data_IF_181150393826
#
_entry.id   IF_181150393826
#
_cell.length_a   1.000
_cell.length_b   1.000
_cell.length_c   1.000
_cell.angle_alpha   90.00
_cell.angle_beta   90.00
_cell.angle_gamma   90.00
#
_symmetry.space_group_name_H-M   'P 1'
#
loop_
_entity.id
_entity.type
_entity.pdbx_description
1 polymer ?
#
# COMPACT_ATOMS: atom_id res chain seq x y z
N UNK A 1 -11.74 -18.20 -4.46
CA UNK A 1 -11.06 -17.06 -3.68
C UNK A 1 -9.64 -17.15 -2.86
N UNK A 2 -8.69 -16.31 -3.55
CA UNK A 2 -7.22 -15.97 -3.12
C UNK A 2 -6.37 -14.81 -3.66
N UNK A 3 -6.65 -14.65 -4.73
CA UNK A 3 -5.90 -13.64 -5.75
C UNK A 3 -5.77 -12.33 -5.07
N UNK A 4 -6.49 -11.59 -4.39
CA UNK A 4 -6.88 -10.40 -3.85
C UNK A 4 -6.89 -10.58 -1.90
N UNK A 5 -7.66 -11.38 -1.81
CA UNK A 5 -8.35 -11.48 0.12
C UNK A 5 -7.18 -11.62 0.89
N UNK A 6 -6.01 -11.93 0.56
CA UNK A 6 -4.91 -12.11 1.64
C UNK A 6 -4.34 -10.32 1.74
N UNK A 7 -4.24 -9.56 0.55
CA UNK A 7 -3.69 -8.39 0.16
C UNK A 7 -4.52 -7.46 0.86
N UNK A 8 -5.94 -7.83 0.87
CA UNK A 8 -7.41 -6.77 1.41
C UNK A 8 -7.56 -7.33 3.11
N UNK A 9 -7.30 -8.34 3.63
CA UNK A 9 -6.83 -8.48 4.71
C UNK A 9 -5.76 -8.09 5.48
N UNK A 10 -4.60 -8.07 5.04
CA UNK A 10 -3.51 -7.57 6.08
C UNK A 10 -4.10 -5.48 5.59
N UNK A 11 -4.20 -5.29 4.23
CA UNK A 11 -4.45 -3.82 4.55
C UNK A 11 -5.34 -3.47 5.35
N UNK A 12 -6.44 -4.10 5.87
CA UNK A 12 -7.69 -3.82 6.18
C UNK A 12 -6.98 -3.53 7.90
N UNK A 13 -6.39 -4.59 8.05
CA UNK A 13 -5.36 -4.78 9.55
C UNK A 13 -4.69 -3.79 10.05
N UNK A 14 -3.98 -2.99 8.59
CA UNK A 14 -3.20 -1.95 8.49
C UNK A 14 -3.95 -0.55 8.85
N UNK A 15 -5.03 -0.60 8.29
CA UNK A 15 -5.65 0.39 8.62
C UNK A 15 -6.40 0.96 9.78
N UNK A 16 -7.12 -0.26 10.33
CA UNK A 16 -7.28 -0.66 11.29
C UNK A 16 -6.81 -0.34 12.40
N UNK A 17 -5.51 -0.61 12.66
CA UNK A 17 -4.21 0.06 13.47
C UNK A 17 -4.21 1.32 13.17
N UNK A 18 -4.07 1.59 12.17
CA UNK A 18 -3.96 3.28 11.78
C UNK A 18 -4.60 3.56 12.79
N UNK A 19 -6.19 3.95 12.65
CA UNK A 19 -6.94 4.28 12.70
C UNK A 19 -7.65 4.48 14.28
N UNK A 20 -7.32 2.77 14.99
CA UNK A 20 -7.29 3.16 16.52
C UNK A 20 -6.40 4.20 17.02
N UNK A 21 -4.97 4.32 16.67
CA UNK A 21 -3.89 4.97 17.01
C UNK A 21 -4.16 6.60 16.80
N UNK A 22 -4.91 7.09 15.64
CA UNK A 22 -5.17 8.21 15.32
C UNK A 22 -6.15 8.38 16.36
N UNK A 23 -7.70 7.86 16.60
CA UNK A 23 -8.44 8.12 17.38
C UNK A 23 -8.29 8.17 19.29
N UNK A 24 -6.44 7.36 19.65
CA UNK A 24 -6.17 7.64 20.67
C UNK A 24 -5.52 9.12 20.84
N UNK A 25 -5.20 9.36 19.71
CA UNK A 25 -3.91 10.32 19.45
C UNK A 25 -5.11 12.24 19.60
N UNK A 26 -5.88 11.58 18.97
CA UNK A 26 -7.44 12.43 19.34
C UNK A 26 -7.55 12.85 21.10
N UNK A 27 -8.54 11.44 21.32
CA UNK A 27 -8.50 11.43 22.70
C UNK A 27 -7.45 12.08 23.78
N UNK A 28 -6.06 11.86 23.65
CA UNK A 28 -5.41 12.22 24.29
C UNK A 28 -4.78 13.87 24.27
N UNK A 29 -5.51 14.60 23.34
CA UNK A 29 -5.84 15.88 23.01
C UNK A 29 -4.22 16.43 22.12
N UNK A 30 -3.82 15.87 20.93
CA UNK A 30 -2.77 15.78 20.05
C UNK A 30 -3.85 16.00 18.54
N UNK A 31 -2.79 17.04 18.20
CA UNK A 31 -3.48 17.59 16.63
C UNK A 31 -2.99 15.95 15.85
N UNK A 32 -4.65 15.44 15.64
CA UNK A 32 -4.73 14.31 14.12
C UNK A 32 -3.93 14.82 13.17
N UNK A 33 -4.14 16.14 12.32
CA UNK A 33 -3.49 16.43 11.22
C UNK A 33 -1.63 16.73 11.51
N UNK A 34 -1.71 16.63 12.32
CA UNK A 34 0.11 16.71 12.95
C UNK A 34 0.62 15.56 12.96
N UNK A 35 -0.50 14.55 13.32
CA UNK A 35 -0.20 13.29 13.31
C UNK A 35 0.21 12.69 12.06
N UNK A 36 -1.07 12.60 11.87
CA UNK A 36 -0.49 11.91 10.13
C UNK A 36 0.13 12.49 9.30
N UNK A 37 1.06 14.11 8.85
CA UNK A 37 1.69 14.58 8.51
C UNK A 37 3.08 14.13 8.71
N UNK A 38 3.22 14.07 10.34
CA UNK A 38 4.38 13.48 10.93
C UNK A 38 5.18 11.89 10.83
N UNK A 39 4.20 11.55 10.73
CA UNK A 39 4.13 9.59 11.43
C UNK A 39 3.82 9.26 9.80
N UNK A 40 2.75 9.46 8.96
CA UNK A 40 2.18 8.90 8.07
C UNK A 40 2.66 9.50 6.51
N UNK A 41 2.26 10.57 6.37
CA UNK A 41 2.51 10.97 5.09
C UNK A 41 4.10 11.05 4.54
N UNK A 42 5.12 11.02 4.96
CA UNK A 42 6.74 11.02 4.82
C UNK A 42 7.12 9.69 3.87
N UNK A 43 6.47 8.90 4.26
CA UNK A 43 6.21 7.41 3.59
C UNK A 43 4.71 6.94 2.84
N UNK A 44 4.22 7.17 3.62
CA UNK A 44 2.99 7.25 2.95
C UNK A 44 2.63 7.68 1.43
N UNK A 45 3.10 8.92 1.38
CA UNK A 45 3.18 8.90 -0.25
C UNK A 45 3.66 8.41 -1.35
N UNK A 46 4.23 7.04 -1.02
CA UNK A 46 5.06 6.05 -1.92
C UNK A 46 4.26 4.66 -1.09
N UNK A 47 3.91 4.79 -0.08
CA UNK A 47 3.55 3.57 0.35
C UNK A 47 1.71 3.41 -0.49
N UNK A 48 1.04 4.43 -0.46
CA UNK A 48 -0.22 4.28 -0.73
C UNK A 48 -0.59 4.18 -2.13
N UNK A 49 0.55 4.91 -3.43
CA UNK A 49 -0.06 4.18 -4.72
C UNK A 49 1.01 3.04 -4.94
N UNK A 50 1.32 2.18 -4.44
CA UNK A 50 2.17 0.74 -4.37
C UNK A 50 1.09 -0.12 -4.23
N UNK A 51 0.02 0.32 -2.92
CA UNK A 51 -0.57 -0.66 -2.81
C UNK A 51 -1.90 -0.60 -3.64
N UNK A 52 -2.33 0.92 -3.88
CA UNK A 52 -3.30 1.02 -5.14
C UNK A 52 -2.92 0.39 -6.37
N UNK A 53 -2.07 0.06 -6.78
CA UNK A 53 -0.82 -0.56 -7.95
C UNK A 53 -1.18 -2.10 -7.75
N UNK A 54 -0.92 -2.36 -6.69
CA UNK A 54 -1.19 -3.88 -6.09
C UNK A 54 -2.77 -4.58 -5.99
N UNK A 55 -3.01 -3.72 -5.41
CA UNK A 55 -5.04 -3.91 -5.85
C UNK A 55 -5.47 -4.01 -7.20
N UNK A 56 -4.91 -3.09 -8.15
CA UNK A 56 -5.29 -2.76 -9.81
C UNK A 56 -4.95 -4.28 -10.51
N UNK A 57 -3.42 -4.55 -10.04
CA UNK A 57 -3.59 -5.99 -10.21
C UNK A 57 -4.31 -7.18 -10.02
N UNK A 58 -4.33 -7.57 -8.53
CA UNK A 58 -4.98 -8.08 -8.31
C UNK A 58 -6.27 -8.42 -9.08
N UNK A 59 -7.15 -7.20 -9.31
CA UNK A 59 -8.48 -7.20 -9.59
C UNK A 59 -8.18 -7.35 -11.43
N UNK A 60 -7.47 -6.80 -11.73
CA UNK A 60 -7.09 -7.35 -12.98
C UNK A 60 -6.90 -8.77 -13.49
N UNK A 61 -5.95 -9.45 -12.49
CA UNK A 61 -5.82 -11.04 -12.72
C UNK A 61 -6.97 -11.85 -12.67
N UNK A 62 -8.01 -11.56 -11.66
CA UNK A 62 -9.14 -11.97 -11.42
C UNK A 62 -10.33 -11.95 -12.44
N UNK A 63 -10.35 -10.55 -13.43
CA UNK A 63 -11.15 -10.05 -14.18
C UNK A 63 -10.49 -11.29 -15.57
N UNK A 64 -9.45 -11.47 -15.28
CA UNK A 64 -8.95 -12.13 -16.62
C UNK A 64 -9.21 -13.20 -16.74
N UNK A 65 -9.64 -14.22 -15.60
CA UNK A 65 -10.03 -15.73 -15.22
C UNK A 65 -12.30 -15.40 -15.77
N UNK A 66 -12.21 -14.42 -16.09
CA UNK A 66 -13.73 -14.29 -16.61
C UNK A 66 -14.06 -14.29 -17.54
N UNK A 67 -13.15 -12.81 -18.00
CA UNK A 67 -12.69 -12.35 -19.21
C UNK A 67 -11.54 -11.97 -19.71
N UNK A 68 -11.24 -13.60 -20.29
CA UNK A 68 -9.60 -12.75 -21.04
C UNK A 68 -9.12 -11.52 -21.80
N UNK A 69 -8.24 -10.45 -22.08
CA UNK A 69 -8.31 -10.14 -22.86
C UNK A 69 -8.04 -10.53 -24.05
N UNK A 70 -8.62 -9.38 -25.36
CA UNK A 70 -9.39 -9.85 -26.60
C UNK A 70 -7.80 -10.24 -27.30
N UNK A 71 -8.11 -11.82 -28.07
CA UNK A 71 -7.59 -12.51 -29.11
C UNK A 71 -6.68 -13.32 -27.88
N UNK A 72 -6.89 -13.51 -26.87
CA UNK A 72 -6.10 -14.45 -25.91
C UNK A 72 -7.21 -15.61 -25.40
N UNK A 73 -6.69 -16.84 -25.42
CA UNK A 73 -7.64 -17.83 -24.80
C UNK A 73 -7.27 -17.80 -23.37
N UNK A 74 -8.16 -18.12 -22.52
CA UNK A 74 -8.33 -18.02 -20.85
C UNK A 74 -6.77 -18.35 -20.18
N UNK A 75 -6.08 -19.21 -20.87
CA UNK A 75 -4.54 -19.33 -20.08
C UNK A 75 -3.98 -18.62 -20.43
N UNK A 76 -3.73 -18.11 -21.81
CA UNK A 76 -2.40 -17.01 -22.22
C UNK A 76 -2.92 -15.62 -21.47
N UNK A 77 -4.58 -14.88 -21.59
CA UNK A 77 -4.78 -13.80 -20.44
C UNK A 77 -4.55 -14.21 -19.34
N UNK A 78 -4.59 -15.22 -18.37
CA UNK A 78 -4.32 -15.14 -17.39
C UNK A 78 -2.61 -15.12 -16.99
N UNK A 79 -1.81 -15.65 -17.48
CA UNK A 79 -0.74 -15.95 -17.76
C UNK A 79 0.10 -14.52 -18.29
N UNK A 80 -0.63 -13.64 -19.49
CA UNK A 80 -0.12 -12.59 -19.52
C UNK A 80 -0.35 -11.27 -18.27
N UNK A 81 -1.73 -11.41 -17.71
CA UNK A 81 -1.74 -10.58 -16.39
C UNK A 81 -0.92 -10.34 -15.54
N UNK A 82 -0.46 -11.60 -15.28
CA UNK A 82 0.39 -12.42 -14.07
C UNK A 82 1.87 -11.45 -14.50
N UNK A 83 2.28 -12.01 -15.73
CA UNK A 83 3.51 -11.47 -15.88
C UNK A 83 3.93 -9.86 -16.08
N UNK A 84 2.35 -9.38 -16.71
CA UNK A 84 2.78 -7.53 -16.37
C UNK A 84 2.56 -7.35 -14.86
N UNK A 85 1.97 -7.78 -13.64
CA UNK A 85 2.17 -7.91 -12.83
C UNK A 85 3.49 -7.60 -11.92
N UNK A 86 3.72 -9.07 -12.51
CA UNK A 86 5.47 -9.53 -11.87
C UNK A 86 6.35 -7.90 -12.04
N UNK A 87 6.32 -7.76 -13.40
CA UNK A 87 6.99 -6.92 -14.08
C UNK A 87 6.84 -5.75 -13.47
N UNK A 88 5.59 -5.03 -13.24
CA UNK A 88 5.23 -3.95 -11.89
C UNK A 88 5.29 -3.87 -10.60
N UNK A 89 5.35 -5.30 -10.24
CA UNK A 89 5.81 -5.52 -8.77
C UNK A 89 7.56 -5.90 -8.88
N UNK A 90 8.42 -6.06 -9.37
CA UNK A 90 9.58 -5.83 -9.66
C UNK A 90 10.05 -4.45 -9.84
N UNK A 91 10.14 -4.29 -11.09
CA UNK A 91 10.71 -2.45 -11.30
C UNK A 91 9.93 -1.40 -10.45
N UNK A 92 8.79 -1.74 -9.94
CA UNK A 92 7.85 -0.34 -9.49
C UNK A 92 7.37 -0.60 -8.13
N UNK A 93 6.32 -1.81 -7.80
CA UNK A 93 5.55 -1.59 -6.37
C UNK A 93 7.01 -1.89 -5.61
N UNK A 94 7.78 -2.72 -5.58
CA UNK A 94 8.86 -3.09 -4.49
C UNK A 94 9.77 -2.17 -4.36
N UNK A 95 10.37 -1.45 -5.33
CA UNK A 95 11.44 -0.26 -5.16
C UNK A 95 10.72 1.29 -4.57
N UNK A 96 9.44 1.21 -4.79
CA UNK A 96 8.56 2.45 -4.03
C UNK A 96 8.48 2.02 -2.69
N UNK A 97 8.10 0.70 -2.36
CA UNK A 97 7.99 -0.26 -0.78
C UNK A 97 9.51 0.26 -0.18
N UNK A 98 10.18 -0.45 -0.85
CA UNK A 98 12.02 -0.34 -0.03
C UNK A 98 12.15 1.10 -0.02
N UNK A 99 11.81 2.35 -1.07
CA UNK A 99 11.74 3.96 -0.73
C UNK A 99 11.70 4.32 0.27
N UNK A 100 10.09 3.68 0.94
CA UNK A 100 8.66 4.19 1.57
C UNK A 100 9.79 3.45 2.92
N UNK A 101 9.91 2.06 2.69
CA UNK A 101 10.21 1.53 4.23
C UNK A 101 11.69 2.15 4.72
N UNK A 102 12.51 2.98 3.90
CA UNK A 102 13.69 3.64 4.28
C UNK A 102 13.40 4.83 4.79
N UNK A 103 12.15 5.79 4.56
CA UNK A 103 11.83 6.92 5.13
C UNK A 103 11.01 6.99 6.39
N UNK A 104 10.43 5.60 6.68
CA UNK A 104 9.82 5.38 7.54
C UNK A 104 10.54 4.54 8.67
N UNK A 105 11.81 4.10 8.57
CA UNK A 105 12.74 3.78 9.27
C UNK A 105 13.79 4.86 9.85
N UNK A 106 14.59 5.29 9.05
CA UNK A 106 15.51 6.39 8.76
C UNK A 106 15.11 7.97 9.27
N UNK A 107 13.95 8.46 8.01
CA UNK A 107 13.85 9.75 8.29
C UNK A 107 11.96 10.05 9.10
N UNK A 108 11.39 9.39 9.07
CA UNK A 108 10.11 10.04 9.93
C UNK A 108 10.64 9.67 11.18
N UNK A 109 10.88 9.18 12.13
CA UNK A 109 11.58 9.55 13.59
C UNK A 109 11.81 10.91 13.70
N UNK A 110 12.87 10.87 12.80
CA UNK A 110 13.73 12.43 12.88
C UNK A 110 12.78 13.35 12.81
N UNK A 111 11.71 13.86 11.69
CA UNK A 111 10.47 14.36 11.24
C UNK A 111 10.14 14.45 13.09
N UNK A 112 9.52 13.26 13.31
CA UNK A 112 8.83 13.25 14.68
C UNK A 112 9.56 14.29 15.75
N UNK A 113 10.81 13.32 16.12
CA UNK A 113 11.11 13.78 17.22
C UNK A 113 11.21 15.25 17.33
N UNK A 114 11.69 16.02 15.81
CA UNK A 114 11.53 17.54 16.08
C UNK A 114 10.29 18.13 16.34
N UNK A 115 9.39 17.66 16.04
CA UNK A 115 8.25 18.44 15.90
C UNK A 115 7.49 18.43 17.82
N UNK A 116 7.92 16.55 18.32
CA UNK A 116 6.94 16.49 19.47
C UNK A 116 8.23 16.49 20.32
N UNK A 117 9.62 16.85 20.43
CA UNK A 117 10.49 16.75 21.50
C UNK A 117 10.29 18.22 21.83
N UNK A 118 9.76 19.33 21.59
CA UNK A 118 9.45 20.20 21.55
C UNK A 118 8.48 20.79 22.59
#
# INVERSE_FOLDING_TARGET
>A
MSFGSLTLLITILNMGFVSFVVTEVIQLGYNPLLFISTFILPHGILELPAVLLSFTFALRIGAAMVSPPDGFDLTQGVLLTLANFIKVLLFLIIPMLLVAAYIEANITPQIVLAVYAR
#
